data_IF_673224489878
#
_entry.id   IF_673224489878
#
_cell.length_a   1.000
_cell.length_b   1.000
_cell.length_c   1.000
_cell.angle_alpha   90.00
_cell.angle_beta   90.00
_cell.angle_gamma   90.00
#
_symmetry.space_group_name_H-M   'P 1'
#
loop_
_entity.id
_entity.type
_entity.pdbx_description
1 polymer ?
#
# COMPACT_ATOMS: atom_id res chain seq x y z
N UNK A 1 13.49 20.62 3.24
CA UNK A 1 14.49 19.99 4.01
C UNK A 1 15.14 18.97 3.35
N UNK A 2 16.47 19.25 3.20
CA UNK A 2 17.56 17.74 2.67
C UNK A 2 16.84 16.55 3.36
N UNK A 3 16.09 15.50 2.60
CA UNK A 3 16.40 14.52 3.51
C UNK A 3 16.91 13.42 2.99
N UNK A 4 17.87 12.60 4.54
CA UNK A 4 18.62 11.37 4.80
C UNK A 4 18.32 10.59 4.03
N UNK A 5 18.63 10.43 2.44
CA UNK A 5 18.40 9.20 1.36
C UNK A 5 18.10 7.70 2.03
N UNK A 6 19.26 7.90 3.39
CA UNK A 6 18.26 6.25 4.19
C UNK A 6 16.44 6.10 4.84
N UNK A 7 16.69 7.46 5.18
CA UNK A 7 15.08 7.56 5.59
C UNK A 7 14.28 7.63 4.60
N UNK A 8 14.44 8.28 3.65
CA UNK A 8 13.59 8.51 2.42
C UNK A 8 13.48 7.11 1.71
N UNK A 9 14.75 6.10 1.63
CA UNK A 9 14.32 4.68 1.11
C UNK A 9 13.91 3.53 2.50
N UNK A 10 14.00 3.91 3.59
CA UNK A 10 12.84 3.19 4.72
C UNK A 10 11.64 3.68 4.86
N UNK A 11 11.50 4.59 4.65
CA UNK A 11 9.75 5.06 4.57
C UNK A 11 9.51 4.41 3.26
N UNK A 12 10.12 4.54 1.85
CA UNK A 12 9.65 4.10 0.99
C UNK A 12 9.03 2.52 1.13
N UNK A 13 9.76 1.48 1.83
CA UNK A 13 9.57 0.33 2.40
C UNK A 13 8.23 0.74 3.37
N UNK A 14 8.29 1.28 4.00
CA UNK A 14 7.41 0.92 5.07
C UNK A 14 6.13 1.94 4.34
N UNK A 15 5.89 2.19 3.11
CA UNK A 15 4.86 2.81 2.96
C UNK A 15 4.09 1.45 2.12
N UNK A 16 5.31 1.08 1.30
CA UNK A 16 4.68 -0.26 0.70
C UNK A 16 4.54 -1.59 1.59
N UNK A 17 4.71 -1.39 2.90
CA UNK A 17 4.28 -2.50 3.81
C UNK A 17 3.14 -2.41 4.15
N UNK A 18 2.82 -0.99 4.89
CA UNK A 18 1.51 -0.88 5.51
C UNK A 18 0.21 -0.72 4.02
N UNK A 19 0.30 0.04 3.11
CA UNK A 19 -0.58 -0.31 1.79
C UNK A 19 -0.34 -1.99 1.50
N UNK A 20 0.20 -3.15 1.68
CA UNK A 20 0.39 -4.44 1.81
C UNK A 20 -1.12 -4.25 2.73
N UNK A 21 -0.64 -4.64 3.52
CA UNK A 21 -1.16 -4.71 4.60
C UNK A 21 -2.47 -4.51 4.70
N UNK A 22 -2.82 -2.93 4.63
CA UNK A 22 -4.26 -2.57 4.18
C UNK A 22 -4.90 -3.17 3.07
N UNK A 23 -3.86 -3.66 2.00
CA UNK A 23 -4.84 -4.55 0.71
C UNK A 23 -5.20 -6.29 1.15
N UNK A 24 -4.78 -6.08 1.98
CA UNK A 24 -4.93 -8.05 2.60
C UNK A 24 -6.53 -7.83 2.97
N UNK A 25 -6.25 -6.52 3.79
CA UNK A 25 -8.17 -6.59 3.97
C UNK A 25 -8.93 -5.57 3.36
N UNK A 26 -8.67 -5.34 2.60
CA UNK A 26 -9.31 -4.28 1.33
C UNK A 26 -10.04 -5.71 0.61
N UNK A 27 -9.41 -6.55 0.25
CA UNK A 27 -9.44 -7.69 -0.91
C UNK A 27 -10.85 -8.29 0.38
N UNK A 28 -10.65 -8.13 1.30
CA UNK A 28 -12.09 -9.26 2.08
C UNK A 28 -13.02 -7.83 1.99
N UNK A 29 -12.89 -6.75 1.60
CA UNK A 29 -14.37 -5.78 1.45
C UNK A 29 -14.40 -4.88 2.64
N UNK A 30 -12.98 -5.41 3.70
CA UNK A 30 -13.07 -4.27 4.57
C UNK A 30 -12.45 -3.28 4.35
N UNK A 31 -13.09 -1.73 4.20
CA UNK A 31 -12.96 -0.71 3.63
C UNK A 31 -12.04 0.34 4.80
N UNK A 32 -12.62 -0.03 6.16
CA UNK A 32 -12.13 1.33 6.97
C UNK A 32 -10.87 0.41 8.10
N UNK A 33 -9.78 0.39 6.96
CA UNK A 33 -8.70 -0.30 7.60
C UNK A 33 -7.75 0.68 8.40
N UNK A 34 -7.31 0.20 9.68
CA UNK A 34 -6.41 0.59 10.45
C UNK A 34 -4.97 0.37 10.69
N UNK A 35 -3.70 1.10 11.12
CA UNK A 35 -3.08 0.18 11.87
C UNK A 35 -2.22 1.00 13.06
N UNK A 36 -1.53 0.49 13.87
CA UNK A 36 -1.29 1.30 14.70
C UNK A 36 0.49 1.03 14.35
N UNK A 37 1.19 2.33 14.96
CA UNK A 37 2.30 2.49 15.43
C UNK A 37 3.02 1.33 16.08
N UNK A 38 2.97 1.10 17.08
CA UNK A 38 3.25 -0.41 17.50
C UNK A 38 2.92 -1.57 16.84
N UNK A 39 2.23 -1.56 16.32
CA UNK A 39 1.96 -3.05 14.77
C UNK A 39 3.19 -2.80 14.47
N UNK A 40 3.22 -1.91 13.71
CA UNK A 40 4.38 -1.16 12.47
C UNK A 40 5.83 -1.47 12.84
N UNK A 41 6.29 -1.18 14.34
CA UNK A 41 7.48 -1.16 14.83
C UNK A 41 7.37 -2.99 15.14
N UNK A 42 6.43 -3.42 15.50
CA UNK A 42 6.75 -4.74 16.13
C UNK A 42 6.71 -5.97 14.72
N UNK A 43 5.93 -5.48 13.64
CA UNK A 43 5.93 -6.37 12.39
C UNK A 43 6.75 -5.70 11.58
N UNK A 44 7.28 -4.64 11.35
CA UNK A 44 8.27 -4.15 9.92
C UNK A 44 9.33 -4.57 9.32
N UNK A 45 10.15 -5.54 8.64
CA UNK A 45 11.49 -6.57 8.43
C UNK A 45 12.11 -4.99 7.79
N UNK A 46 12.89 -4.77 8.64
CA UNK A 46 14.09 -4.06 7.72
C UNK A 46 14.81 -4.48 7.24
N UNK A 47 14.63 -3.63 5.97
CA UNK A 47 15.43 -3.93 4.26
C UNK A 47 17.37 -4.14 5.22
N UNK A 48 18.02 -5.26 4.55
CA UNK A 48 19.46 -5.27 5.47
C UNK A 48 20.03 -4.24 4.68
N UNK A 49 20.23 -3.17 4.98
CA UNK A 49 20.82 -1.33 4.81
C UNK A 49 21.71 -1.61 5.92
N UNK A 50 22.96 -0.81 5.83
CA UNK A 50 24.16 -0.31 6.76
C UNK A 50 23.21 0.93 7.65
N UNK A 51 22.21 0.45 8.52
CA UNK A 51 21.87 1.21 9.52
C UNK A 51 23.09 2.01 10.25
N UNK A 52 23.17 3.48 10.16
CA UNK A 52 24.40 3.84 11.22
C UNK A 52 24.34 3.39 12.51
N UNK A 53 25.09 2.88 13.04
CA UNK A 53 25.51 2.23 14.54
C UNK A 53 24.01 2.77 15.43
N UNK A 54 24.70 4.20 15.41
CA UNK A 54 23.92 5.01 16.24
C UNK A 54 22.56 5.36 16.08
N UNK A 55 21.71 4.71 14.97
CA UNK A 55 20.27 4.61 14.84
C UNK A 55 19.74 3.33 14.86
N UNK A 56 19.34 3.21 15.85
CA UNK A 56 18.73 1.66 16.30
C UNK A 56 17.84 1.59 15.25
N UNK A 57 16.74 0.07 15.20
CA UNK A 57 15.80 0.13 13.99
C UNK A 57 14.97 0.60 14.33
N UNK A 58 14.48 1.21 15.52
CA UNK A 58 12.86 1.56 16.13
C UNK A 58 13.35 3.13 15.94
N UNK A 59 14.13 3.57 15.73
CA UNK A 59 14.37 5.29 15.77
C UNK A 59 14.41 5.50 14.48
N UNK A 60 14.94 5.08 13.72
CA UNK A 60 14.60 4.69 12.18
C UNK A 60 13.08 4.25 11.48
N UNK A 61 12.61 3.23 12.13
CA UNK A 61 11.18 3.56 11.71
C UNK A 61 10.23 4.34 11.94
N UNK A 62 10.61 5.42 13.50
CA UNK A 62 9.99 6.36 14.36
C UNK A 62 9.94 7.20 13.26
N UNK A 63 11.21 7.66 12.89
CA UNK A 63 11.35 8.99 11.70
C UNK A 63 11.05 8.75 10.54
N UNK A 64 10.80 7.44 9.64
CA UNK A 64 9.99 7.06 8.30
C UNK A 64 9.14 7.18 8.36
N UNK A 65 8.23 6.97 9.75
CA UNK A 65 6.31 7.12 10.22
C UNK A 65 6.37 9.19 10.12
N UNK A 66 7.47 9.69 10.81
CA UNK A 66 7.01 10.88 11.18
C UNK A 66 7.44 11.58 9.46
N UNK A 67 8.18 11.21 8.53
CA UNK A 67 8.33 11.32 7.38
C UNK A 67 7.15 11.07 6.42
N UNK A 68 7.03 10.25 6.16
CA UNK A 68 5.08 9.78 6.17
C UNK A 68 4.20 10.23 6.06
N UNK A 69 4.14 11.06 7.58
CA UNK A 69 3.27 11.63 7.78
C UNK A 69 3.07 13.18 7.48
N UNK A 70 4.25 13.84 7.36
CA UNK A 70 4.61 15.20 7.21
C UNK A 70 4.79 15.21 5.66
N UNK A 71 4.73 13.87 4.74
CA UNK A 71 4.28 14.32 3.77
C UNK A 71 3.31 13.92 3.26
N UNK A 72 2.15 13.68 4.10
CA UNK A 72 0.48 13.20 3.87
C UNK A 72 0.52 11.95 3.23
N UNK A 73 1.03 11.14 3.33
CA UNK A 73 1.13 9.36 2.68
C UNK A 73 0.90 8.70 3.71
N UNK A 74 0.42 9.59 4.85
CA UNK A 74 -0.53 8.59 6.03
C UNK A 74 -1.23 9.05 6.65
N UNK A 75 -2.51 9.50 6.88
CA UNK A 75 -3.27 10.26 8.37
C UNK A 75 -3.88 9.93 9.16
N UNK A 76 -3.27 10.61 10.19
CA UNK A 76 -3.58 10.12 11.83
C UNK A 76 -4.72 10.63 12.31
N UNK A 77 -5.11 9.90 13.27
CA UNK A 77 -6.54 9.89 14.04
C UNK A 77 -6.21 10.40 14.94
N UNK A 78 -5.34 9.98 15.54
CA UNK A 78 -4.70 10.83 16.86
C UNK A 78 -3.46 11.53 16.85
N UNK A 79 -3.75 12.46 18.15
CA UNK A 79 -2.95 13.95 18.47
C UNK A 79 -1.58 12.89 19.10
N UNK A 80 -0.90 12.01 19.53
CA UNK A 80 0.12 11.39 20.10
C UNK A 80 1.05 12.04 19.63
N UNK A 81 2.19 12.30 20.50
CA UNK A 81 3.45 13.30 19.71
C UNK A 81 4.48 12.10 19.42
N UNK A 82 4.32 10.84 19.55
CA UNK A 82 5.24 9.68 19.57
C UNK A 82 4.86 8.59 18.48
N UNK A 83 5.66 8.26 17.14
CA UNK A 83 4.86 7.48 16.39
C UNK A 83 4.03 6.20 16.95
N UNK A 84 4.50 5.39 17.79
CA UNK A 84 4.18 4.38 19.00
C UNK A 84 2.70 4.27 18.71
N UNK A 85 2.16 5.50 19.63
CA UNK A 85 1.30 5.87 19.57
C UNK A 85 0.00 5.75 18.66
N UNK A 86 0.64 6.60 17.47
CA UNK A 86 -0.09 6.54 16.27
C UNK A 86 -1.26 5.11 16.25
N UNK A 87 -2.62 5.90 15.62
CA UNK A 87 -3.37 5.08 15.24
C UNK A 87 -3.85 5.73 13.70
N UNK A 88 -3.13 5.13 12.51
CA UNK A 88 -3.23 6.09 11.37
C UNK A 88 -3.81 5.16 10.40
N UNK A 89 -4.12 5.57 8.60
CA UNK A 89 -4.54 4.37 7.41
C UNK A 89 -3.54 5.38 6.49
N UNK A 90 -2.99 4.82 5.54
CA UNK A 90 -2.49 5.44 4.57
C UNK A 90 -3.44 6.38 3.63
N UNK A 91 -2.77 7.04 2.60
CA UNK A 91 -3.36 7.84 2.09
C UNK A 91 -4.26 7.25 0.60
N UNK A 92 -3.74 5.89 0.42
CA UNK A 92 -4.25 5.21 -0.76
C UNK A 92 -5.33 4.23 -0.41
N UNK A 93 -5.26 3.91 1.29
CA UNK A 93 -6.52 3.15 2.15
C UNK A 93 -7.55 4.03 1.97
N UNK A 94 -7.24 5.42 2.17
CA UNK A 94 -8.51 6.94 2.50
C UNK A 94 -9.32 6.83 1.11
N UNK A 95 -8.32 6.77 0.31
CA UNK A 95 -9.27 7.02 -1.38
C UNK A 95 -9.96 5.83 -1.53
N UNK A 96 -9.56 4.72 -1.29
CA UNK A 96 -10.06 3.36 -1.75
C UNK A 96 -11.74 3.33 -0.79
N UNK A 97 -11.81 3.82 1.22
CA UNK A 97 -12.76 3.81 1.56
C UNK A 97 -13.85 4.96 1.32
N UNK A 98 -13.43 6.28 0.60
CA UNK A 98 -13.92 7.02 -0.18
C UNK A 98 -14.59 6.64 -1.56
N UNK A 99 -13.86 6.11 -2.29
CA UNK A 99 -14.55 5.43 -3.26
C UNK A 99 -15.74 4.18 -3.43
N UNK A 100 -15.42 3.54 -2.09
CA UNK A 100 -16.34 2.17 -1.37
C UNK A 100 -17.89 3.60 -0.99
N UNK A 101 -17.32 4.62 -0.84
CA UNK A 101 -18.92 5.39 -0.35
C UNK A 101 -19.52 6.12 -1.36
N UNK A 102 -18.81 6.06 -2.72
CA UNK A 102 -19.40 7.14 -3.92
C UNK A 102 -21.01 6.68 -4.30
N UNK A 103 -21.97 7.52 -4.27
CA UNK A 103 -22.84 7.37 -4.87
C UNK A 103 -23.65 7.95 -6.40
N UNK A 104 -24.15 7.27 -6.56
CA UNK A 104 -24.74 7.66 -8.17
C UNK A 104 -26.34 9.43 -7.72
N UNK A 105 -25.84 9.86 -8.57
CA UNK A 105 -26.71 11.31 -8.29
C UNK A 105 -26.93 11.47 -9.89
N UNK A 106 -28.17 10.82 -10.34
CA UNK A 106 -28.90 10.94 -11.74
C UNK A 106 -30.22 11.63 -11.22
N UNK A 107 -30.09 12.99 -11.04
CA UNK A 107 -30.97 13.82 -10.97
C UNK A 107 -31.62 14.85 -11.27
N UNK A 108 -32.36 14.94 -12.23
CA UNK A 108 -33.05 16.08 -13.03
C UNK A 108 -33.28 17.61 -11.81
N UNK A 109 -33.92 17.23 -10.47
CA UNK A 109 -33.82 19.09 -9.62
C UNK A 109 -33.17 17.88 -8.39
N UNK A 110 -32.19 18.72 -7.97
CA UNK A 110 -31.53 18.60 -6.70
C UNK A 110 -32.59 18.45 -5.09
N UNK A 111 -32.51 17.54 -4.46
CA UNK A 111 -33.11 17.45 -3.43
C UNK A 111 -34.59 18.08 -2.91
N UNK A 112 -35.00 18.06 -4.36
CA UNK A 112 -36.76 18.78 -3.95
C UNK A 112 -37.69 17.40 -3.60
N UNK A 113 -37.19 16.08 -3.43
CA UNK A 113 -38.24 14.89 -3.26
C UNK A 113 -37.14 13.73 -2.23
N UNK A 114 -37.45 12.96 -1.01
CA UNK A 114 -36.71 12.28 -0.16
C UNK A 114 -35.45 11.34 -0.90
N UNK A 115 -36.32 11.10 -2.43
CA UNK A 115 -35.35 10.11 -3.00
C UNK A 115 -34.10 10.78 -4.09
N UNK A 116 -34.42 11.95 -3.63
CA UNK A 116 -32.81 13.42 -4.79
C UNK A 116 -32.00 13.11 -3.46
N UNK A 117 -31.95 12.98 -2.51
CA UNK A 117 -30.92 13.01 -1.42
C UNK A 117 -29.41 12.08 -1.61
N UNK A 118 -28.50 12.43 -2.02
CA UNK A 118 -27.51 11.63 -2.33
C UNK A 118 -27.08 10.46 -1.16
N UNK A 119 -28.06 10.86 0.28
CA UNK A 119 -28.34 9.75 1.01
C UNK A 119 -28.75 8.50 0.76
N UNK A 120 -29.87 8.63 -0.24
CA UNK A 120 -30.66 7.56 -0.98
C UNK A 120 -30.31 7.05 -2.30
N UNK A 121 -29.38 7.94 -2.78
CA UNK A 121 -28.42 7.20 -3.98
C UNK A 121 -27.96 5.93 -3.58
N UNK A 122 -27.54 4.97 -4.82
CA UNK A 122 -27.53 3.85 -5.18
C UNK A 122 -25.89 3.84 -5.00
N UNK A 123 -25.17 3.21 -4.43
CA UNK A 123 -23.62 3.21 -4.55
C UNK A 123 -23.08 2.84 -6.12
N UNK A 124 -22.48 4.16 -6.45
CA UNK A 124 -21.81 3.77 -7.37
C UNK A 124 -20.37 2.66 -7.94
N UNK A 125 -20.25 2.44 -6.86
CA UNK A 125 -18.71 1.39 -6.97
C UNK A 125 -19.41 0.16 -5.93
N UNK A 126 -19.15 -1.37 -6.81
CA UNK A 126 -19.76 -2.58 -6.49
C UNK A 126 -18.94 -3.05 -5.71
N UNK A 127 -17.52 -3.10 -6.21
CA UNK A 127 -16.31 -4.03 -5.61
C UNK A 127 -14.85 -2.79 -5.87
N UNK A 128 -14.03 -3.04 -4.96
CA UNK A 128 -12.80 -2.52 -5.48
C UNK A 128 -11.34 -3.14 -4.85
N UNK A 129 -10.69 -3.85 -5.80
CA UNK A 129 -9.64 -4.42 -5.90
C UNK A 129 -8.35 -3.69 -6.08
N UNK A 130 -7.71 -3.79 -4.79
CA UNK A 130 -6.22 -2.85 -4.53
C UNK A 130 -4.93 -3.62 -4.50
N UNK A 131 -4.26 -3.56 -5.58
CA UNK A 131 -2.90 -3.89 -5.55
C UNK A 131 -1.93 -3.25 -5.41
N UNK A 132 -1.31 -3.63 -4.71
CA UNK A 132 -0.22 -2.36 -4.45
C UNK A 132 1.49 -3.27 -4.91
N UNK A 133 2.07 -2.34 -5.53
CA UNK A 133 3.54 -2.50 -6.08
C UNK A 133 4.72 -2.28 -5.39
N UNK A 134 5.63 -2.10 -5.60
CA UNK A 134 6.83 -2.46 -4.81
C UNK A 134 7.35 -0.99 -5.20
N UNK A 135 7.92 0.18 -4.38
CA UNK A 135 8.26 1.42 -5.07
C UNK A 135 9.89 1.13 -5.14
N UNK A 136 10.22 0.06 -4.86
CA UNK A 136 11.62 -0.31 -5.16
C UNK A 136 12.21 -0.72 -6.51
N UNK A 137 12.63 -0.61 -7.51
CA UNK A 137 12.81 -1.19 -8.83
C UNK A 137 14.09 -2.22 -8.43
N UNK A 138 14.40 -3.52 -8.96
CA UNK A 138 15.51 -3.80 -8.79
C UNK A 138 16.84 -3.01 -9.75
N UNK A 139 17.91 -2.99 -9.89
CA UNK A 139 18.54 -2.98 -10.85
C UNK A 139 19.01 -3.72 -11.34
N UNK A 140 18.90 -2.91 -12.69
CA UNK A 140 19.18 -4.09 -13.88
C UNK A 140 20.49 -4.37 -14.35
N UNK A 141 21.21 -3.49 -14.00
CA UNK A 141 22.81 -3.97 -14.28
C UNK A 141 23.09 -4.89 -12.87
N UNK A 142 22.44 -6.34 -13.31
CA UNK A 142 22.97 -7.24 -12.51
C UNK A 142 23.59 -8.48 -13.10
N UNK A 143 24.58 -8.90 -13.09
CA UNK A 143 25.54 -9.94 -13.87
C UNK A 143 24.65 -11.17 -13.99
N UNK A 144 24.75 -11.42 -15.69
CA UNK A 144 23.84 -13.15 -15.59
C UNK A 144 23.75 -14.00 -14.38
N UNK A 145 25.09 -14.48 -14.27
CA UNK A 145 25.12 -15.19 -13.33
C UNK A 145 24.40 -14.98 -11.56
N UNK A 146 24.61 -14.12 -11.17
CA UNK A 146 24.23 -13.65 -10.12
C UNK A 146 22.96 -13.97 -10.38
N UNK A 147 21.71 -13.52 -11.44
CA UNK A 147 20.23 -14.03 -11.76
C UNK A 147 20.46 -15.69 -12.11
N UNK A 148 21.11 -16.06 -12.34
CA UNK A 148 21.58 -17.68 -12.65
C UNK A 148 21.35 -18.70 -11.33
N UNK A 149 22.43 -17.56 -10.44
CA UNK A 149 22.55 -18.49 -8.83
C UNK A 149 20.76 -18.63 -7.98
N UNK A 150 20.39 -17.00 -7.74
CA UNK A 150 18.92 -17.02 -7.56
C UNK A 150 17.93 -17.60 -7.99
N UNK A 151 18.27 -18.14 -9.09
CA UNK A 151 16.99 -19.30 -9.86
C UNK A 151 17.44 -20.94 -9.65
N UNK A 152 19.04 -21.39 -9.29
CA UNK A 152 19.74 -22.39 -9.26
C UNK A 152 19.53 -22.97 -7.57
N UNK A 153 19.13 -21.32 -6.71
CA UNK A 153 19.53 -22.02 -5.62
C UNK A 153 18.15 -22.90 -4.48
N UNK A 154 17.36 -23.16 -5.59
CA UNK A 154 16.20 -23.82 -4.61
C UNK A 154 15.35 -23.09 -3.37
N UNK A 155 15.57 -21.73 -2.93
CA UNK A 155 14.75 -21.27 -2.15
C UNK A 155 14.43 -20.24 -2.74
N UNK A 156 13.44 -20.50 -3.39
CA UNK A 156 12.28 -19.00 -4.00
C UNK A 156 12.12 -18.32 -2.17
N UNK A 157 12.43 -17.59 -1.74
CA UNK A 157 11.91 -16.57 -1.03
C UNK A 157 10.91 -15.55 -1.68
N UNK A 158 9.41 -15.92 -1.59
CA UNK A 158 8.41 -15.11 -2.65
C UNK A 158 8.41 -13.25 -2.62
N UNK A 159 9.40 -13.06 -1.75
CA UNK A 159 9.77 -11.50 -1.11
C UNK A 159 10.62 -11.10 -2.77
N UNK A 160 11.45 -12.18 -3.41
CA UNK A 160 12.73 -11.79 -4.48
C UNK A 160 11.79 -11.49 -6.35
N UNK A 161 11.23 -12.90 -6.10
CA UNK A 161 10.19 -13.15 -7.69
C UNK A 161 8.55 -12.62 -7.48
N UNK A 162 8.33 -11.47 -6.97
CA UNK A 162 7.33 -11.31 -7.68
C UNK A 162 7.73 -11.03 -9.55
N UNK A 163 7.09 -11.84 -10.65
CA UNK A 163 7.53 -11.85 -11.55
C UNK A 163 6.08 -10.73 -11.74
N UNK A 164 6.73 -9.43 -12.78
CA UNK A 164 5.95 -8.83 -13.33
C UNK A 164 4.98 -9.70 -14.38
N UNK A 165 3.82 -10.47 -13.76
CA UNK A 165 3.19 -10.94 -14.07
C UNK A 165 1.55 -10.35 -14.26
N UNK A 166 1.45 -9.51 -15.26
CA UNK A 166 0.59 -9.34 -16.08
C UNK A 166 -0.08 -10.12 -16.23
N UNK A 167 -1.39 -10.19 -14.96
CA UNK A 167 -2.29 -11.07 -15.26
C UNK A 167 -3.07 -10.79 -16.68
N UNK A 168 -2.69 -11.27 -17.52
CA UNK A 168 -3.36 -11.86 -18.49
C UNK A 168 -4.40 -12.70 -18.84
N UNK A 169 -5.27 -12.40 -17.97
CA UNK A 169 -6.91 -12.78 -18.20
C UNK A 169 -7.22 -13.14 -19.69
N UNK A 170 -6.54 -14.98 -20.08
CA UNK A 170 -6.92 -15.53 -21.33
C UNK A 170 -7.02 -16.97 -21.03
N UNK A 171 -8.30 -16.52 -20.27
CA UNK A 171 -9.14 -17.53 -20.60
C UNK A 171 -9.44 -17.77 -22.11
N UNK A 172 -9.56 -19.31 -22.44
CA UNK A 172 -9.90 -19.78 -22.81
C UNK A 172 -10.40 -18.91 -24.69
N UNK A 173 -9.14 -18.84 -25.47
CA UNK A 173 -10.01 -18.76 -27.28
C UNK A 173 -10.46 -20.17 -27.88
N UNK A 174 -11.69 -19.64 -28.24
CA UNK A 174 -11.80 -21.03 -28.79
C UNK A 174 -11.38 -20.80 -30.13
N UNK A 175 -10.80 -21.90 -30.67
CA UNK A 175 -10.25 -22.09 -31.74
C UNK A 175 -11.61 -21.81 -33.04
N UNK A 176 -11.34 -20.82 -34.14
CA UNK A 176 -12.50 -20.57 -35.01
C UNK A 176 -11.12 -21.22 -36.03
N UNK A 177 -12.04 -22.44 -36.63
CA UNK A 177 -11.04 -22.96 -38.28
C UNK A 177 -12.36 -22.84 -38.77
N UNK A 178 -11.55 -22.47 -40.31
CA UNK A 178 -12.20 -21.96 -41.36
C UNK A 178 -12.94 -20.66 -41.42
#
# INVERSE_FOLDING_TARGET
MTLNPTIKHISNHLLTFIEQREGEQIDYGIYDVTMTGAEVLASFPLPAMDLPPETGRDAAIRAALQHLADEIQIIRFTDAEQPDNWVFRSRMAEIVRLLSKLKQRIVQFNNQKARHRVSSGKRLVADIKYSVQPRQVPRRDIPAQSCLKLLSGGHLSSSVLRPFCWKSSSTNCPSFRR
#
